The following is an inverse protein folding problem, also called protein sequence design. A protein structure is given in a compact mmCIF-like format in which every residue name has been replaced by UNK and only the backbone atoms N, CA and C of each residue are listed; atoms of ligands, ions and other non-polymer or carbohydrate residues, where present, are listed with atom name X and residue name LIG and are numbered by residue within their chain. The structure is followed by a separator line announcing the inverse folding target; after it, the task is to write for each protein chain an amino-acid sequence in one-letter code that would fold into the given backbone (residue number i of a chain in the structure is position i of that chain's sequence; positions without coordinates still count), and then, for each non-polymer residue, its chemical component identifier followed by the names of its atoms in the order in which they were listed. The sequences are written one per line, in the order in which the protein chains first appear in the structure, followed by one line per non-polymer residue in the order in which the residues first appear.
data_IF_196776913206
#
_entry.id   IF_196776913206
#
_cell.length_a   1.000
_cell.length_b   1.000
_cell.length_c   1.000
_cell.angle_alpha   90.00
_cell.angle_beta   90.00
_cell.angle_gamma   90.00
#
_symmetry.space_group_name_H-M   'P 1'
#
loop_
_entity.id
_entity.type
_entity.pdbx_description
1 polymer ?
#
# COMPACT_ATOMS: atom_id res chain seq x y z
N UNK A 1 -48.39 -2.75 27.55
CA UNK A 1 -46.65 -2.48 27.44
C UNK A 1 -45.87 -3.24 26.31
N UNK A 2 -45.36 -2.93 24.96
CA UNK A 2 -44.92 -3.30 24.36
C UNK A 2 -43.46 -2.57 23.66
N UNK A 3 -42.48 -2.60 24.18
CA UNK A 3 -41.28 -2.55 24.40
C UNK A 3 -39.91 -3.10 23.33
N UNK A 4 -39.42 -2.50 22.83
CA UNK A 4 -38.16 -2.74 22.05
C UNK A 4 -38.06 -3.67 21.11
N UNK A 5 -37.90 -3.62 20.22
CA UNK A 5 -37.36 -4.16 18.85
C UNK A 5 -36.83 -3.29 18.10
N UNK A 6 -35.98 -2.12 18.25
CA UNK A 6 -35.02 -1.30 17.44
C UNK A 6 -33.64 -1.10 17.59
N UNK A 7 -32.84 -2.29 17.51
CA UNK A 7 -31.57 -2.24 18.05
C UNK A 7 -30.52 -3.04 17.01
N UNK A 8 -30.01 -1.85 16.35
CA UNK A 8 -28.76 -1.96 15.55
C UNK A 8 -28.47 -2.68 14.67
N UNK A 9 -29.07 -2.38 13.41
CA UNK A 9 -28.22 -3.13 12.19
C UNK A 9 -27.09 -2.03 11.96
N UNK A 10 -25.72 -2.33 12.84
CA UNK A 10 -24.62 -1.99 12.73
C UNK A 10 -24.49 -1.97 11.37
N UNK A 11 -23.44 -0.94 10.91
CA UNK A 11 -22.71 -0.96 9.57
C UNK A 11 -21.91 -1.46 9.57
N UNK A 12 -21.55 -2.58 9.65
CA UNK A 12 -20.67 -3.52 9.32
C UNK A 12 -20.17 -3.12 7.94
N UNK A 13 -19.93 -1.79 7.42
CA UNK A 13 -19.59 -1.64 6.43
C UNK A 13 -18.03 -2.07 6.13
N UNK A 14 -17.56 -3.37 5.60
CA UNK A 14 -16.40 -3.77 5.92
C UNK A 14 -15.41 -2.70 5.59
N UNK A 15 -14.28 -2.26 5.95
CA UNK A 15 -12.93 -1.86 5.65
C UNK A 15 -12.27 -2.45 4.94
N UNK A 16 -12.86 -2.93 3.56
CA UNK A 16 -11.84 -2.88 2.41
C UNK A 16 -11.00 -2.28 2.35
N UNK A 17 -9.74 -2.30 3.23
CA UNK A 17 -8.47 -1.95 2.59
C UNK A 17 -8.75 -1.57 1.33
N UNK A 18 -8.72 -0.42 0.55
CA UNK A 18 -8.77 -0.97 -1.02
C UNK A 18 -7.17 -0.86 -1.38
N UNK A 19 -7.09 -1.82 -2.39
CA UNK A 19 -5.90 -2.06 -2.59
C UNK A 19 -5.62 -0.98 -3.71
N UNK A 20 -4.00 -0.42 -3.40
CA UNK A 20 -3.23 0.69 -3.96
C UNK A 20 -3.82 0.56 -5.77
N UNK A 21 -4.46 1.91 -6.21
CA UNK A 21 -4.75 1.64 -7.66
C UNK A 21 -3.39 1.70 -8.15
N UNK A 22 -2.90 0.93 -8.91
CA UNK A 22 -1.64 0.57 -10.02
C UNK A 22 -2.33 1.38 -11.24
N UNK A 23 -1.48 2.47 -11.71
CA UNK A 23 -1.66 2.94 -12.73
C UNK A 23 -0.20 2.39 -13.94
N UNK A 24 -0.82 1.71 -14.70
CA UNK A 24 -0.05 1.18 -15.86
C UNK A 24 0.66 2.52 -16.56
N UNK A 25 2.17 2.05 -16.61
CA UNK A 25 2.91 3.17 -17.59
C UNK A 25 3.57 2.21 -18.62
N UNK A 26 3.86 1.33 -18.73
CA UNK A 26 4.22 0.40 -19.91
C UNK A 26 3.83 -1.21 -19.41
N UNK A 27 3.31 -2.10 -20.93
CA UNK A 27 2.61 -3.15 -20.65
C UNK A 27 3.27 -4.11 -21.88
N UNK A 28 4.25 -5.05 -21.79
CA UNK A 28 4.08 -5.94 -22.66
C UNK A 28 4.14 -7.82 -22.51
N UNK A 29 4.65 -8.81 -23.35
CA UNK A 29 4.55 -9.78 -22.92
C UNK A 29 5.30 -10.22 -21.35
N UNK A 30 6.16 -9.40 -20.97
CA UNK A 30 6.98 -9.98 -19.50
C UNK A 30 6.02 -9.16 -18.34
N UNK A 31 5.46 -7.99 -18.67
CA UNK A 31 4.19 -7.70 -17.45
C UNK A 31 4.05 -6.18 -17.75
N UNK A 32 3.69 -6.06 -16.55
CA UNK A 32 3.34 -4.87 -16.78
C UNK A 32 4.05 -3.10 -15.55
N UNK A 33 4.57 -2.57 -16.13
CA UNK A 33 5.31 -1.41 -14.88
C UNK A 33 3.97 -0.64 -14.77
N UNK A 34 3.71 0.03 -13.35
CA UNK A 34 2.98 0.62 -12.65
C UNK A 34 3.82 1.47 -11.87
N UNK A 35 2.58 2.45 -11.71
CA UNK A 35 2.74 3.81 -10.94
C UNK A 35 1.31 3.46 -10.01
N UNK A 36 1.81 3.29 -8.77
CA UNK A 36 0.58 3.40 -7.62
C UNK A 36 1.05 4.66 -6.90
N UNK A 37 0.18 5.74 -6.89
CA UNK A 37 0.25 7.10 -5.99
C UNK A 37 -0.16 6.66 -4.38
N UNK A 38 0.13 7.15 -3.70
CA UNK A 38 -0.40 7.45 -2.14
C UNK A 38 -1.71 8.56 -2.37
N UNK A 39 -2.64 7.96 -2.21
CA UNK A 39 -3.86 9.23 -3.10
C UNK A 39 -4.67 9.64 -1.71
N UNK A 40 -4.45 10.98 -1.38
CA UNK A 40 -4.99 11.53 -0.04
C UNK A 40 -6.22 12.48 -0.82
N UNK A 41 -7.56 12.18 -0.85
CA UNK A 41 -8.77 12.40 -1.55
C UNK A 41 -9.21 13.66 -0.26
N UNK A 42 -9.33 14.92 -1.12
CA UNK A 42 -10.47 15.77 -0.30
C UNK A 42 -11.51 15.77 -0.79
N UNK A 43 -12.48 16.88 -0.52
CA UNK A 43 -13.96 16.83 -1.01
C UNK A 43 -13.88 17.01 -2.89
N UNK A 44 -12.93 18.09 -3.36
CA UNK A 44 -13.10 18.12 -4.51
C UNK A 44 -12.05 18.34 -5.39
N UNK A 45 -10.62 17.61 -4.94
CA UNK A 45 -9.41 17.13 -5.11
C UNK A 45 -8.34 16.14 -4.56
N UNK A 46 -7.78 15.23 -5.52
CA UNK A 46 -7.41 14.33 -4.59
C UNK A 46 -4.93 15.07 -5.03
N UNK A 47 -4.74 14.61 -3.75
CA UNK A 47 -2.87 14.85 -3.65
C UNK A 47 -2.26 13.82 -2.97
N UNK A 48 -0.87 13.71 -3.63
CA UNK A 48 -0.15 12.08 -3.12
C UNK A 48 0.90 12.70 -2.64
N UNK A 49 0.90 12.05 -1.18
CA UNK A 49 2.01 12.69 -0.45
C UNK A 49 3.50 11.39 -0.75
N UNK A 50 3.21 10.52 -1.60
CA UNK A 50 4.15 9.50 -2.17
C UNK A 50 3.74 8.42 -3.52
N UNK A 51 4.62 7.32 -3.51
CA UNK A 51 3.91 6.52 -4.78
C UNK A 51 4.76 5.22 -4.62
N UNK A 52 4.00 4.09 -5.06
CA UNK A 52 5.10 2.98 -5.43
C UNK A 52 4.95 2.53 -6.89
N UNK A 53 6.51 2.34 -7.12
CA UNK A 53 6.60 1.83 -8.58
C UNK A 53 6.67 0.26 -8.70
N UNK A 54 6.62 0.03 -9.70
CA UNK A 54 6.76 -1.61 -9.87
C UNK A 54 6.16 -2.72 -11.04
N UNK A 55 6.88 -3.87 -10.75
CA UNK A 55 6.44 -4.53 -12.36
C UNK A 55 5.55 -6.18 -11.87
N UNK A 56 4.64 -6.19 -12.46
CA UNK A 56 3.69 -7.18 -11.98
C UNK A 56 3.62 -7.85 -13.59
N UNK A 57 4.13 -9.06 -13.50
CA UNK A 57 4.23 -10.35 -14.41
C UNK A 57 2.55 -11.13 -14.32
N UNK A 58 2.70 -11.95 -15.19
CA UNK A 58 1.37 -12.09 -15.93
C UNK A 58 0.89 -13.45 -14.83
N UNK A 59 2.29 -14.03 -14.70
CA UNK A 59 2.07 -15.16 -13.52
C UNK A 59 1.54 -14.83 -11.95
N UNK A 60 1.80 -13.34 -11.85
CA UNK A 60 1.50 -12.98 -10.35
C UNK A 60 2.57 -12.45 -9.65
N UNK A 61 3.57 -13.04 -10.11
CA UNK A 61 5.08 -12.61 -9.77
C UNK A 61 5.21 -11.09 -9.71
N UNK A 62 5.83 -10.10 -8.96
CA UNK A 62 6.07 -9.10 -9.32
C UNK A 62 7.60 -8.70 -7.98
N UNK A 63 7.93 -7.25 -8.37
CA UNK A 63 8.84 -6.58 -7.23
C UNK A 63 8.24 -4.92 -7.57
N UNK A 64 8.56 -4.39 -6.48
CA UNK A 64 7.78 -2.63 -6.35
C UNK A 64 9.60 -1.94 -5.29
N UNK A 65 9.36 -0.94 -5.34
CA UNK A 65 10.11 0.35 -4.35
C UNK A 65 8.71 1.01 -4.37
N UNK A 66 8.94 1.98 -3.04
CA UNK A 66 7.75 2.99 -2.48
C UNK A 66 8.32 3.67 -1.36
N UNK A 67 7.53 4.71 -1.55
CA UNK A 67 8.24 5.94 -0.78
C UNK A 67 6.56 6.78 -0.18
N UNK A 68 6.63 6.78 0.90
CA UNK A 68 5.47 7.66 1.22
C UNK A 68 6.01 8.10 2.71
N UNK A 69 5.58 9.96 2.41
CA UNK A 69 6.27 11.00 2.91
C UNK A 69 4.83 11.85 3.91
N UNK A 70 3.26 11.45 3.56
CA UNK A 70 2.20 11.19 4.33
C UNK A 70 2.66 12.06 5.99
N UNK A 71 3.65 10.92 6.66
CA UNK A 71 3.88 11.69 7.58
C UNK A 71 4.76 12.24 8.05
N UNK A 72 5.60 12.59 9.53
CA UNK A 72 6.34 13.34 9.88
C UNK A 72 7.74 12.38 9.85
N UNK A 73 7.40 11.19 9.37
CA UNK A 73 8.40 10.08 9.53
C UNK A 73 8.08 9.59 8.31
N UNK A 74 9.27 9.84 6.74
CA UNK A 74 8.98 9.40 5.71
C UNK A 74 9.23 7.50 5.79
N UNK A 75 8.43 7.06 4.94
CA UNK A 75 9.23 5.37 4.71
C UNK A 75 9.28 5.48 3.51
N UNK A 76 10.61 4.55 3.36
CA UNK A 76 10.92 3.69 1.94
C UNK A 76 10.28 2.26 2.51
N UNK A 77 9.82 1.22 0.93
CA UNK A 77 9.55 -0.12 1.15
C UNK A 77 10.17 -0.54 0.13
N UNK A 78 10.52 -1.73 0.00
CA UNK A 78 10.61 -2.02 -1.20
C UNK A 78 9.97 -4.14 -0.83
N UNK A 79 9.60 -4.72 -2.30
CA UNK A 79 9.35 -5.58 -2.06
C UNK A 79 9.29 -6.49 -3.52
N UNK A 80 9.14 -8.12 -3.11
CA UNK A 80 9.05 -8.84 -3.96
C UNK A 80 8.36 -10.16 -3.81
N UNK A 81 7.39 -10.63 -4.44
CA UNK A 81 6.45 -11.45 -4.58
C UNK A 81 6.65 -12.99 -6.12
N UNK A 82 6.53 -13.84 -5.56
CA UNK A 82 6.53 -14.89 -6.45
C UNK A 82 5.09 -15.23 -6.66
N UNK A 83 4.44 -15.51 -7.90
CA UNK A 83 3.22 -15.94 -8.46
C UNK A 83 2.62 -16.94 -7.32
N UNK A 84 3.02 -17.71 -6.25
CA UNK A 84 2.62 -18.37 -5.85
C UNK A 84 2.39 -17.74 -4.46
N UNK A 85 3.28 -18.12 -3.12
CA UNK A 85 2.83 -18.00 -1.85
C UNK A 85 4.35 -17.13 -1.20
N UNK A 86 5.46 -17.12 -1.68
CA UNK A 86 6.92 -16.73 -0.76
C UNK A 86 6.32 -14.81 -1.74
N UNK A 87 7.13 -14.32 -0.43
CA UNK A 87 6.66 -12.76 -1.11
C UNK A 87 7.84 -12.22 0.27
N UNK A 88 8.42 -11.36 0.12
CA UNK A 88 9.68 -10.58 0.37
C UNK A 88 9.48 -9.22 0.52
N UNK A 89 9.05 -8.43 2.01
CA UNK A 89 8.81 -6.86 2.05
C UNK A 89 10.05 -6.39 2.70
N UNK A 90 11.13 -5.43 2.65
CA UNK A 90 11.43 -4.46 3.33
C UNK A 90 11.09 -3.16 3.56
N UNK A 91 11.64 -2.50 4.46
CA UNK A 91 11.31 -0.93 4.45
C UNK A 91 12.33 -0.60 5.69
N UNK A 92 12.81 0.61 5.29
CA UNK A 92 13.31 1.77 6.58
C UNK A 92 12.24 3.12 6.51
N UNK A 93 12.04 3.73 7.72
CA UNK A 93 11.56 4.18 8.41
C UNK A 93 13.14 5.21 9.10
N UNK A 94 12.13 6.95 8.84
CA UNK A 94 12.82 7.92 9.88
C UNK A 94 12.64 7.62 11.48
N UNK A 95 13.58 7.92 12.60
CA UNK A 95 13.21 7.38 13.80
C UNK A 95 12.07 8.47 14.36
N UNK A 96 12.40 9.93 13.69
CA UNK A 96 11.69 11.11 14.21
C UNK A 96 12.22 12.61 13.54
N UNK A 97 11.28 13.20 13.58
CA UNK A 97 11.08 14.72 13.47
C UNK A 97 13.35 15.43 13.57
N UNK A 98 13.99 14.67 14.60
CA UNK A 98 15.29 15.03 14.23
C UNK A 98 16.13 13.87 13.37
N UNK A 99 15.67 13.37 13.04
CA UNK A 99 16.23 12.40 12.02
C UNK A 99 17.50 11.98 12.39
N UNK A 100 17.98 11.35 13.89
CA UNK A 100 18.78 11.20 14.19
C UNK A 100 18.87 9.72 14.02
N UNK A 101 18.29 8.62 13.36
CA UNK A 101 18.34 7.33 13.24
C UNK A 101 17.22 6.70 12.37
N UNK A 102 17.37 5.47 11.55
CA UNK A 102 17.18 4.32 11.07
C UNK A 102 16.47 3.56 11.52
N UNK A 103 15.23 3.03 11.38
CA UNK A 103 14.30 1.94 11.88
C UNK A 103 13.95 1.31 10.54
N UNK A 104 15.09 -0.45 10.47
CA UNK A 104 14.73 -1.03 9.41
C UNK A 104 14.24 -2.29 9.61
N UNK A 105 13.33 -2.63 8.32
CA UNK A 105 13.01 -4.08 8.90
C UNK A 105 12.54 -5.19 7.53
N UNK A 106 12.81 -6.24 8.02
CA UNK A 106 12.49 -7.23 6.73
C UNK A 106 11.12 -8.55 6.98
N UNK A 107 10.39 -8.77 6.30
CA UNK A 107 9.78 -9.49 6.26
C UNK A 107 9.74 -10.46 5.17
N UNK A 108 9.02 -12.19 5.50
CA UNK A 108 9.56 -12.88 4.87
C UNK A 108 8.33 -13.73 4.49
N UNK A 109 7.38 -14.19 4.06
CA UNK A 109 6.52 -15.00 4.10
C UNK A 109 6.76 -15.83 3.16
N UNK A 110 6.10 -17.57 3.29
CA UNK A 110 6.66 -18.53 2.54
C UNK A 110 5.42 -19.69 2.38
#
# INVERSE_FOLDING_TARGET
MLAGLAAAVCFAAGLAAAEPVKLPVDNDDKGTVYVAPNVNPTETSAYTTGATVGVERRDGSGAYIGTDTSTPRPTYSLGASTGGNVSLTGGVSSDGKANNGVKAGVTIKY
#
